data_IF_477368676375
#
_entry.id   IF_477368676375
#
_cell.length_a   1.000
_cell.length_b   1.000
_cell.length_c   1.000
_cell.angle_alpha   90.00
_cell.angle_beta   90.00
_cell.angle_gamma   90.00
#
_symmetry.space_group_name_H-M   'P 1'
#
loop_
_entity.id
_entity.type
_entity.pdbx_description
1 polymer ?
#
# COMPACT_ATOMS: atom_id res chain seq x y z
N UNK A 1 -3.17 5.14 14.18
CA UNK A 1 -3.13 5.75 12.48
C UNK A 1 -2.57 6.79 11.71
N UNK A 2 -2.15 6.99 11.11
CA UNK A 2 -1.80 8.50 10.75
C UNK A 2 -2.34 9.08 9.51
N UNK A 3 -2.86 10.28 9.16
CA UNK A 3 -3.29 11.03 8.26
C UNK A 3 -1.72 11.08 6.94
N UNK A 4 -2.15 10.57 5.73
CA UNK A 4 -1.56 11.91 5.03
C UNK A 4 -2.58 12.69 4.09
N UNK A 5 -1.97 13.76 3.70
CA UNK A 5 -3.30 14.51 2.87
C UNK A 5 -2.52 15.56 1.98
N UNK A 6 -0.91 15.10 1.61
CA UNK A 6 -0.41 16.24 0.76
C UNK A 6 0.49 15.09 -0.06
N UNK A 7 0.42 15.20 -1.56
CA UNK A 7 0.78 14.45 -2.64
C UNK A 7 2.52 14.73 -2.43
N UNK A 8 3.02 15.67 -1.74
CA UNK A 8 4.52 15.66 -1.30
C UNK A 8 4.97 14.89 0.24
N UNK A 9 4.30 14.32 1.03
CA UNK A 9 4.19 13.15 1.70
C UNK A 9 5.90 12.05 0.84
N UNK A 10 6.69 12.24 2.28
CA UNK A 10 7.95 11.12 1.78
C UNK A 10 7.65 9.89 1.47
N UNK A 11 6.40 9.32 2.37
CA UNK A 11 6.07 7.98 2.19
C UNK A 11 5.37 7.55 1.00
N UNK A 12 4.22 8.59 0.67
CA UNK A 12 3.69 8.61 -0.72
C UNK A 12 4.05 8.27 -1.49
N UNK A 13 5.26 9.39 -2.01
CA UNK A 13 6.29 9.43 -3.05
C UNK A 13 6.70 8.44 -3.16
N UNK A 14 7.79 7.63 -1.95
CA UNK A 14 8.22 6.55 -2.37
C UNK A 14 7.61 5.58 -2.53
N UNK A 15 6.66 5.17 -2.15
CA UNK A 15 5.26 3.91 -2.76
C UNK A 15 4.90 4.06 -4.05
N UNK A 16 4.87 5.10 -4.42
CA UNK A 16 4.39 5.93 -6.00
C UNK A 16 5.64 5.40 -6.74
N UNK A 17 6.52 5.40 -6.57
CA UNK A 17 7.61 5.02 -7.12
C UNK A 17 8.02 3.69 -7.62
N UNK A 18 7.53 2.81 -6.47
CA UNK A 18 7.63 1.40 -6.48
C UNK A 18 6.32 0.99 -7.66
N UNK A 19 5.23 1.56 -7.53
CA UNK A 19 4.71 1.32 -8.80
C UNK A 19 4.93 1.38 -10.12
N UNK A 20 5.74 2.42 -10.47
CA UNK A 20 6.31 3.29 -11.71
C UNK A 20 7.91 2.71 -12.32
N UNK A 21 8.43 2.02 -11.65
CA UNK A 21 9.80 1.92 -11.41
C UNK A 21 10.26 0.71 -10.94
N UNK A 22 10.96 -0.42 -12.23
CA UNK A 22 11.30 -1.81 -11.89
C UNK A 22 12.69 -1.15 -10.73
N UNK A 23 13.37 -0.07 -11.35
CA UNK A 23 14.75 0.10 -10.82
C UNK A 23 14.47 0.66 -9.16
N UNK A 24 13.55 1.39 -8.74
CA UNK A 24 13.00 1.73 -7.51
C UNK A 24 12.91 0.11 -6.79
N UNK A 25 12.00 -0.77 -7.45
CA UNK A 25 11.75 -1.60 -6.76
C UNK A 25 13.08 -2.98 -6.50
N UNK A 26 13.66 -3.23 -7.17
CA UNK A 26 15.01 -3.57 -6.83
C UNK A 26 15.69 -2.80 -5.92
N UNK A 27 15.88 -1.69 -5.92
CA UNK A 27 17.51 -0.62 -5.10
C UNK A 27 16.68 -0.86 -3.85
N UNK A 28 15.10 -0.80 -3.63
CA UNK A 28 14.71 -1.01 -2.41
C UNK A 28 14.02 -2.25 -1.46
N UNK A 29 14.02 -3.08 -2.60
CA UNK A 29 13.61 -4.64 -2.09
C UNK A 29 12.19 -4.72 -1.59
N UNK A 30 11.69 -3.97 -2.56
CA UNK A 30 10.46 -3.58 -1.99
C UNK A 30 9.07 -3.51 -3.21
N UNK A 31 7.60 -3.61 -3.01
CA UNK A 31 6.89 -3.95 -4.37
C UNK A 31 5.21 -3.32 -3.60
N UNK A 32 4.68 -2.68 -4.19
CA UNK A 32 3.49 -2.00 -3.90
C UNK A 32 2.30 -2.96 -4.86
N UNK A 33 1.50 -3.77 -3.68
CA UNK A 33 0.15 -4.59 -4.37
C UNK A 33 -0.62 -3.44 -3.97
N UNK A 34 -2.08 -3.68 -4.91
CA UNK A 34 -3.12 -2.65 -4.95
C UNK A 34 -3.99 -3.88 -4.76
N UNK A 35 -4.83 -3.64 -3.92
CA UNK A 35 -6.43 -4.55 -3.23
C UNK A 35 -6.15 -5.00 -2.36
N UNK A 36 -7.62 -5.37 -1.43
CA UNK A 36 -7.58 -6.55 -0.41
C UNK A 36 -7.33 -8.01 -1.33
N UNK A 37 -7.30 -8.42 -2.11
CA UNK A 37 -7.16 -9.73 -2.37
C UNK A 37 -5.98 -10.28 -2.45
N UNK A 38 -5.29 -9.40 -3.34
CA UNK A 38 -3.87 -9.11 -3.32
C UNK A 38 -3.05 -9.00 -2.19
N UNK A 39 -3.11 -7.71 -1.30
CA UNK A 39 -2.40 -7.71 -0.15
C UNK A 39 -2.98 -8.97 0.69
N UNK A 40 -4.29 -9.51 1.08
CA UNK A 40 -4.45 -10.91 2.17
C UNK A 40 -3.51 -11.95 1.54
N UNK A 41 -3.29 -12.12 0.37
CA UNK A 41 -2.48 -13.18 -0.25
C UNK A 41 -1.28 -13.18 -0.19
N UNK A 42 -1.19 -12.05 0.10
CA UNK A 42 0.74 -11.88 0.49
C UNK A 42 0.74 -11.90 1.72
N UNK A 43 -0.11 -11.54 2.67
CA UNK A 43 -0.04 -11.90 4.02
C UNK A 43 0.05 -12.81 4.37
N UNK A 44 -1.02 -13.62 3.97
CA UNK A 44 -0.78 -15.22 4.10
C UNK A 44 -0.07 -16.18 3.47
N UNK A 45 0.60 -15.41 2.57
CA UNK A 45 1.83 -16.32 2.33
C UNK A 45 3.16 -16.25 3.34
N UNK A 46 2.81 -15.34 4.11
CA UNK A 46 3.62 -15.06 5.03
C UNK A 46 4.10 -13.43 4.96
N UNK A 47 4.09 -12.41 4.17
CA UNK A 47 4.67 -11.39 3.69
C UNK A 47 3.83 -10.58 5.11
N UNK A 48 4.49 -9.30 5.90
CA UNK A 48 4.54 -8.65 6.53
C UNK A 48 4.23 -7.14 5.60
N UNK A 49 3.50 -6.50 5.50
CA UNK A 49 3.05 -5.39 5.11
C UNK A 49 4.41 -4.18 5.96
N UNK A 50 5.03 -3.48 5.10
CA UNK A 50 5.63 -2.62 5.62
C UNK A 50 4.83 -1.44 5.83
N UNK A 51 4.27 -0.95 4.82
CA UNK A 51 2.99 0.24 4.97
C UNK A 51 1.91 -0.41 3.99
N UNK A 52 0.53 0.37 5.19
CA UNK A 52 -0.21 0.27 4.19
C UNK A 52 -1.27 1.59 4.17
N UNK A 53 -1.22 2.25 3.34
CA UNK A 53 -2.06 3.19 2.60
C UNK A 53 -3.71 2.53 2.46
N UNK A 54 -4.37 2.94 3.38
CA UNK A 54 -6.12 3.25 2.53
C UNK A 54 -6.99 4.21 3.17
N UNK A 55 -8.08 4.34 2.02
CA UNK A 55 -9.16 5.65 2.03
C UNK A 55 -10.36 5.18 3.24
N UNK A 56 -10.58 6.11 3.31
CA UNK A 56 -12.11 5.80 4.20
C UNK A 56 -12.87 5.04 3.70
N UNK A 57 -12.94 4.68 2.20
CA UNK A 57 -13.91 3.65 1.61
C UNK A 57 -13.41 2.24 1.90
N UNK A 58 -11.97 2.37 1.66
CA UNK A 58 -11.32 1.44 1.70
C UNK A 58 -11.44 0.72 3.44
N UNK A 59 -11.23 1.08 4.15
CA UNK A 59 -11.55 0.99 5.58
C UNK A 59 -13.07 0.28 6.07
N UNK A 60 -13.77 0.58 5.31
CA UNK A 60 -15.15 0.01 5.24
C UNK A 60 -14.97 -2.23 5.04
N UNK A 61 -14.01 -2.33 4.11
CA UNK A 61 -13.74 -3.66 3.62
C UNK A 61 -13.54 -4.53 4.94
N UNK A 62 -14.03 -5.63 4.62
CA UNK A 62 -13.95 -6.65 6.29
C UNK A 62 -12.56 -7.32 6.51
N UNK A 63 -11.75 -6.90 5.38
CA UNK A 63 -10.05 -7.84 5.94
C UNK A 63 -9.31 -6.32 6.34
N UNK A 64 -10.07 -5.42 6.42
CA UNK A 64 -9.31 -3.96 6.97
C UNK A 64 -8.08 -4.18 8.57
N UNK A 65 -9.25 -4.73 9.34
CA UNK A 65 -8.59 -4.28 11.08
C UNK A 65 -7.13 -5.73 10.60
N UNK A 66 -7.72 -6.84 9.85
CA UNK A 66 -6.28 -7.50 10.05
C UNK A 66 -5.37 -7.28 9.02
N UNK A 67 -5.96 -6.70 8.08
CA UNK A 67 -4.14 -6.22 7.26
C UNK A 67 -3.59 -5.24 7.91
N UNK A 68 -4.31 -3.81 8.53
CA UNK A 68 -3.91 -3.18 9.34
C UNK A 68 -3.25 -3.61 10.43
N UNK A 69 -3.50 -4.32 11.28
CA UNK A 69 -3.09 -5.08 12.86
C UNK A 69 -1.83 -5.76 12.29
N UNK A 70 -1.51 -6.49 10.98
CA UNK A 70 -0.17 -7.09 10.56
C UNK A 70 0.81 -5.70 9.82
N UNK A 71 0.49 -4.59 9.57
CA UNK A 71 1.44 -3.47 8.78
C UNK A 71 2.19 -3.02 9.98
N UNK A 72 3.29 -2.93 9.33
CA UNK A 72 4.19 -1.98 10.42
C UNK A 72 3.61 -0.49 10.66
N UNK A 73 3.57 0.20 9.36
CA UNK A 73 2.63 1.70 9.52
C UNK A 73 1.67 1.59 8.87
N UNK A 74 0.90 2.23 9.40
CA UNK A 74 -0.48 2.45 8.43
C UNK A 74 -0.85 3.71 8.11
N UNK A 75 -1.70 4.03 7.15
CA UNK A 75 -2.09 5.57 6.63
C UNK A 75 -3.43 5.52 5.88
N UNK A 76 -4.03 6.63 6.61
CA UNK A 76 -5.29 7.04 5.79
C UNK A 76 -5.30 7.78 4.94
N UNK A 77 -5.60 8.06 3.43
CA UNK A 77 -5.79 8.66 2.62
C UNK A 77 -6.66 9.00 1.91
N UNK A 78 -6.49 10.37 1.37
CA UNK A 78 -8.01 10.61 0.39
C UNK A 78 -7.96 10.29 -0.67
N UNK A 79 -8.66 10.00 -1.17
CA UNK A 79 -9.17 9.57 -2.78
C UNK A 79 -8.65 9.97 -3.65
N UNK A 80 -8.05 11.38 -3.60
CA UNK A 80 -7.54 12.13 -4.43
C UNK A 80 -5.88 11.42 -4.62
N UNK A 81 -5.51 10.79 -3.00
CA UNK A 81 -4.22 10.99 -3.54
C UNK A 81 -4.00 8.79 -3.69
N UNK A 82 -4.83 8.31 -3.34
CA UNK A 82 -5.20 6.65 -4.23
C UNK A 82 -4.78 6.69 -5.67
N UNK A 83 -5.38 7.61 -6.38
CA UNK A 83 -4.56 7.32 -7.97
C UNK A 83 -3.15 7.87 -8.01
N UNK A 84 -2.25 8.10 -7.15
CA UNK A 84 -0.97 8.27 -7.16
C UNK A 84 -0.54 6.62 -7.01
N UNK A 85 -0.94 6.10 -5.98
CA UNK A 85 -0.17 4.51 -5.95
C UNK A 85 -1.47 3.42 -6.75
N UNK A 86 -1.80 3.78 -7.74
CA UNK A 86 -2.88 3.13 -8.59
C UNK A 86 -2.98 3.27 -10.14
N UNK A 87 -2.37 2.08 -11.00
CA UNK A 87 -2.31 2.11 -12.45
C UNK A 87 -4.05 1.51 -13.14
N UNK A 88 -4.78 1.81 -12.18
CA UNK A 88 -6.32 1.80 -12.94
C UNK A 88 -7.02 2.56 -12.61
N UNK A 89 -8.28 3.03 -13.06
CA UNK A 89 -9.03 4.08 -13.43
C UNK A 89 -9.61 4.28 -11.86
N UNK A 90 -9.99 2.80 -11.24
CA UNK A 90 -11.07 2.74 -10.16
C UNK A 90 -10.15 2.55 -9.21
N UNK A 91 -9.18 3.11 -8.60
CA UNK A 91 -8.56 2.99 -7.17
C UNK A 91 -9.08 1.89 -6.56
N UNK A 92 -8.74 0.41 -5.55
CA UNK A 92 -9.33 0.13 -5.05
C UNK A 92 -9.43 0.64 -3.17
N UNK A 93 -8.36 1.31 -3.32
CA UNK A 93 -8.65 1.89 -1.86
C UNK A 93 -7.89 1.66 -0.78
N UNK A 94 -7.19 0.49 -0.87
CA UNK A 94 -5.87 -0.45 -0.17
C UNK A 94 -4.96 -0.67 -1.08
N UNK A 95 -3.31 -0.14 -0.50
CA UNK A 95 -1.93 -0.32 -1.34
C UNK A 95 -1.01 -0.86 -0.11
N UNK A 96 -0.43 -1.89 -0.62
CA UNK A 96 0.40 -2.11 0.92
C UNK A 96 1.93 -2.16 0.42
N UNK A 97 2.73 -1.85 0.69
CA UNK A 97 4.26 -2.11 0.31
C UNK A 97 4.82 -3.49 1.44
N UNK A 98 5.49 -4.01 0.50
CA UNK A 98 5.99 -5.49 1.20
C UNK A 98 7.59 -5.27 0.39
N UNK A 99 8.06 -6.12 1.57
CA UNK A 99 9.41 -6.42 0.74
C UNK A 99 9.23 -7.80 0.13
N UNK A 100 10.40 -7.41 -1.26
CA UNK A 100 10.35 -8.60 -2.15
C UNK A 100 11.21 -9.82 -1.31
N UNK A 101 10.58 -11.10 -1.12
CA UNK A 101 11.08 -12.11 -0.86
C UNK A 101 12.05 -12.47 -1.33
N UNK A 102 13.25 -12.90 -0.98
CA UNK A 102 14.57 -13.40 -0.41
C UNK A 102 14.44 -15.23 -1.36
N UNK A 103 14.71 -15.73 -2.45
CA UNK A 103 14.72 -16.82 -2.50
C UNK A 103 16.00 -17.47 -2.23
#
# INVERSE_FOLDING_TARGET
>A
MQQITSKENARLKSAAKLLQSKKARQEQGEFLAEGYRLCMDALRSGLLPRQTFVTEQGMEHQDCTELLRASEESYVIPQSLAAKLSDTRTPQGVFCVFAIPDN
#
